data_IF_363987742253
#
_entry.id   IF_363987742253
#
_cell.length_a   1.000
_cell.length_b   1.000
_cell.length_c   1.000
_cell.angle_alpha   90.00
_cell.angle_beta   90.00
_cell.angle_gamma   90.00
#
_symmetry.space_group_name_H-M   'P 1'
#
loop_
_entity.id
_entity.type
_entity.pdbx_description
1 polymer ?
#
# COMPACT_ATOMS: atom_id res chain seq x y z
N UNK A 1 -17.22 6.86 16.46
CA UNK A 1 -17.19 8.21 15.67
C UNK A 1 -15.51 8.66 15.85
N UNK A 2 -14.82 8.52 14.69
CA UNK A 2 -13.34 8.15 14.73
C UNK A 2 -12.86 10.29 14.89
N UNK A 3 -12.18 10.37 15.78
CA UNK A 3 -11.91 12.16 16.13
C UNK A 3 -11.31 13.00 14.66
N UNK A 4 -10.89 14.07 14.40
CA UNK A 4 -10.67 14.46 13.74
C UNK A 4 -9.27 13.71 12.92
N UNK A 5 -9.67 13.40 11.83
CA UNK A 5 -7.86 13.12 11.44
C UNK A 5 -7.11 13.79 11.79
N UNK A 6 -5.73 13.10 12.14
CA UNK A 6 -4.96 13.61 12.56
C UNK A 6 -4.21 14.52 11.53
N UNK A 7 -3.56 15.50 11.52
CA UNK A 7 -2.76 16.36 10.63
C UNK A 7 -1.45 15.43 10.07
N UNK A 8 -1.52 14.49 8.81
CA UNK A 8 -0.29 13.87 8.38
C UNK A 8 1.13 14.22 8.55
N UNK A 9 1.24 13.43 9.32
CA UNK A 9 2.59 13.54 9.87
C UNK A 9 4.08 13.90 9.44
N UNK A 10 3.44 14.00 7.60
CA UNK A 10 4.96 13.81 6.26
C UNK A 10 4.91 15.76 6.50
N UNK A 11 5.71 16.62 7.14
CA UNK A 11 6.32 17.58 6.61
C UNK A 11 7.18 17.54 6.13
N UNK A 12 7.07 17.69 4.65
CA UNK A 12 8.20 17.88 3.79
C UNK A 12 8.09 17.22 2.78
N UNK A 13 6.60 16.40 2.29
CA UNK A 13 6.28 15.42 1.25
C UNK A 13 6.33 16.48 -0.40
N UNK A 14 6.44 15.63 -1.18
CA UNK A 14 6.21 15.93 -2.37
C UNK A 14 4.58 15.77 -2.96
N UNK A 15 3.83 16.53 -2.64
CA UNK A 15 2.10 15.83 -3.37
C UNK A 15 2.49 15.74 -4.97
N UNK A 16 1.99 14.33 -5.13
CA UNK A 16 1.85 14.56 -6.75
C UNK A 16 0.36 14.38 -6.90
N UNK A 17 -0.02 14.61 -7.95
CA UNK A 17 -1.75 14.52 -7.80
C UNK A 17 -1.43 13.50 -9.63
N UNK A 18 -2.23 11.74 -8.93
CA UNK A 18 -2.42 11.34 -10.01
C UNK A 18 -3.34 11.07 -10.66
N UNK A 19 -4.07 11.56 -11.89
CA UNK A 19 -5.06 11.24 -12.23
C UNK A 19 -5.76 10.54 -12.36
N UNK A 20 -6.93 10.07 -12.45
CA UNK A 20 -7.06 8.39 -12.55
C UNK A 20 -8.52 8.88 -13.53
N UNK A 21 -9.05 7.57 -14.18
CA UNK A 21 -10.36 7.86 -14.93
C UNK A 21 -10.92 6.17 -14.52
N UNK A 22 -12.13 6.41 -14.03
CA UNK A 22 -13.41 5.14 -14.27
C UNK A 22 -14.63 4.97 -14.76
N UNK A 23 -14.71 4.28 -16.04
CA UNK A 23 -15.68 4.32 -17.23
C UNK A 23 -16.88 2.84 -16.17
N UNK A 24 -17.78 3.98 -16.11
CA UNK A 24 -19.27 3.58 -15.58
C UNK A 24 -20.02 2.87 -16.69
N UNK A 25 -20.51 1.67 -16.23
CA UNK A 25 -21.63 0.97 -17.29
C UNK A 25 -22.79 2.43 -17.41
N UNK A 26 -23.37 2.24 -18.76
CA UNK A 26 -24.41 3.30 -19.16
C UNK A 26 -25.95 3.58 -18.42
N UNK A 27 -25.85 4.47 -18.36
CA UNK A 27 -27.17 3.95 -17.25
C UNK A 27 -27.01 4.24 -15.25
N UNK A 28 -25.95 4.15 -15.46
CA UNK A 28 -25.01 4.06 -13.65
C UNK A 28 -24.68 5.82 -13.74
N UNK A 29 -24.73 6.42 -12.38
CA UNK A 29 -24.35 7.67 -11.90
C UNK A 29 -23.77 7.50 -10.67
N UNK A 30 -22.40 7.68 -10.75
CA UNK A 30 -21.82 7.43 -9.53
C UNK A 30 -22.19 8.71 -8.52
N UNK A 31 -22.70 8.27 -7.39
CA UNK A 31 -22.68 8.92 -5.96
C UNK A 31 -21.58 9.35 -5.16
N UNK A 32 -20.27 8.13 -5.12
CA UNK A 32 -18.86 8.73 -4.24
C UNK A 32 -17.93 8.19 -4.88
N UNK A 33 -17.18 9.27 -4.83
CA UNK A 33 -15.82 7.86 -5.36
C UNK A 33 -15.26 7.83 -3.65
N UNK A 34 -14.41 6.86 -3.85
CA UNK A 34 -13.64 6.29 -2.56
C UNK A 34 -12.46 6.16 -2.34
N UNK A 35 -11.20 6.51 -1.90
CA UNK A 35 -10.15 6.04 -2.10
C UNK A 35 -9.15 5.53 -0.66
N UNK A 36 -8.75 4.50 -0.72
CA UNK A 36 -7.50 3.75 -0.12
C UNK A 36 -6.06 4.46 -0.44
N UNK A 37 -5.02 4.85 0.43
CA UNK A 37 -3.80 5.01 0.27
C UNK A 37 -3.36 4.15 1.38
N UNK A 38 -2.55 2.95 0.32
CA UNK A 38 -1.63 2.34 1.24
C UNK A 38 0.10 2.28 0.96
N UNK A 39 0.43 2.05 1.78
CA UNK A 39 2.23 1.92 1.55
C UNK A 39 2.71 0.33 2.28
N UNK A 40 3.54 -0.08 1.39
CA UNK A 40 4.63 -0.63 1.80
C UNK A 40 6.22 -0.70 1.78
N UNK A 41 6.89 -0.69 2.92
CA UNK A 41 8.16 -0.47 2.81
C UNK A 41 9.27 -0.74 1.95
N UNK A 42 8.67 -2.35 1.40
CA UNK A 42 9.53 -2.67 0.13
C UNK A 42 8.53 -2.60 -1.02
N UNK A 43 8.86 -2.72 -1.91
CA UNK A 43 7.94 -3.73 -3.11
C UNK A 43 7.84 -5.40 -3.26
N UNK A 44 6.62 -5.64 -3.25
CA UNK A 44 7.22 -7.39 -3.44
C UNK A 44 7.78 -7.72 -4.26
N UNK A 45 9.04 -8.55 -3.77
CA UNK A 45 9.78 -9.34 -4.53
C UNK A 45 9.40 -9.79 -5.72
N UNK A 46 10.47 -9.81 -6.84
CA UNK A 46 10.30 -10.76 -8.09
C UNK A 46 10.14 -12.08 -7.62
N UNK A 47 9.37 -13.26 -8.30
CA UNK A 47 9.07 -14.20 -8.34
C UNK A 47 10.57 -15.03 -8.65
N UNK A 48 11.20 -15.40 -7.44
CA UNK A 48 12.72 -16.40 -7.88
C UNK A 48 13.73 -15.51 -7.08
N UNK A 49 13.47 -13.76 -6.96
CA UNK A 49 14.47 -13.18 -6.58
C UNK A 49 14.66 -13.75 -5.09
N UNK A 50 13.59 -13.85 -4.47
CA UNK A 50 13.41 -14.04 -3.07
C UNK A 50 13.80 -15.56 -2.90
N UNK A 51 13.55 -15.95 -3.71
CA UNK A 51 14.41 -17.54 -3.53
C UNK A 51 15.67 -17.48 -3.58
N UNK A 52 16.48 -16.64 -4.53
CA UNK A 52 18.04 -16.73 -4.67
C UNK A 52 18.36 -16.16 -3.32
N UNK A 53 17.66 -15.15 -3.05
CA UNK A 53 17.98 -14.61 -1.64
C UNK A 53 18.22 -15.38 -0.23
N UNK A 54 17.06 -16.49 -0.05
CA UNK A 54 16.69 -17.27 0.76
C UNK A 54 18.15 -18.19 0.81
N UNK A 55 18.40 -18.99 -0.71
CA UNK A 55 19.25 -19.79 -1.12
C UNK A 55 20.78 -19.33 -0.22
N UNK A 56 21.06 -17.76 -0.37
CA UNK A 56 22.19 -17.60 -0.31
C UNK A 56 22.99 -17.04 1.83
N UNK A 57 21.69 -17.58 2.19
CA UNK A 57 21.86 -17.51 3.49
C UNK A 57 22.13 -19.21 4.05
N UNK A 58 22.80 -19.36 5.13
CA UNK A 58 23.79 -20.46 5.82
C UNK A 58 22.77 -21.09 6.31
N UNK A 59 22.07 -20.26 7.41
CA UNK A 59 21.48 -21.43 8.38
C UNK A 59 20.33 -21.26 8.29
N UNK A 60 19.28 -22.75 8.57
CA UNK A 60 17.68 -22.29 8.38
C UNK A 60 17.40 -20.85 9.30
N UNK A 61 17.65 -21.02 10.57
CA UNK A 61 17.29 -18.97 11.11
C UNK A 61 17.28 -18.31 10.55
N UNK A 62 18.40 -18.17 10.24
CA UNK A 62 18.42 -16.66 9.33
C UNK A 62 17.33 -16.57 7.85
N UNK A 63 17.16 -17.76 6.95
CA UNK A 63 16.01 -18.29 6.52
C UNK A 63 14.63 -17.78 6.97
N UNK A 64 14.44 -17.76 8.09
CA UNK A 64 13.06 -17.80 8.67
C UNK A 64 13.03 -16.64 8.94
N UNK A 65 13.99 -16.16 10.09
CA UNK A 65 13.72 -14.52 9.80
C UNK A 65 13.61 -13.47 9.01
N UNK A 66 15.00 -13.89 8.01
CA UNK A 66 14.43 -13.11 6.55
C UNK A 66 13.47 -13.33 6.16
N UNK A 67 12.72 -14.35 6.02
CA UNK A 67 10.96 -14.37 5.47
C UNK A 67 10.11 -14.01 6.16
N UNK A 68 10.45 -13.74 7.61
CA UNK A 68 9.22 -12.68 8.28
C UNK A 68 10.11 -11.24 8.05
N UNK A 69 11.11 -11.09 7.65
CA UNK A 69 10.98 -9.48 7.43
C UNK A 69 10.65 -9.25 6.10
N UNK A 70 11.34 -10.15 5.49
CA UNK A 70 10.63 -10.07 4.14
C UNK A 70 8.69 -9.73 3.97
N UNK A 71 8.77 -10.73 4.55
CA UNK A 71 6.99 -10.69 4.73
C UNK A 71 6.15 -9.54 5.83
N UNK A 72 6.68 -8.74 6.35
CA UNK A 72 6.79 -7.53 7.53
C UNK A 72 6.06 -6.24 6.54
N UNK A 73 7.89 -6.46 6.07
CA UNK A 73 8.04 -5.09 5.07
C UNK A 73 7.26 -5.17 3.81
N UNK A 74 7.06 -6.17 3.11
CA UNK A 74 6.15 -6.03 1.79
C UNK A 74 4.84 -5.63 2.51
N UNK A 75 4.02 -5.97 3.71
CA UNK A 75 3.03 -5.72 3.80
C UNK A 75 2.09 -4.25 3.43
N UNK A 76 0.85 -4.41 3.11
CA UNK A 76 0.41 -2.62 2.25
C UNK A 76 0.18 -2.54 4.14
N UNK A 77 0.61 -1.72 4.47
CA UNK A 77 -0.19 -0.88 5.83
C UNK A 77 -0.72 0.01 4.75
N UNK A 78 -1.76 0.20 5.77
CA UNK A 78 -3.27 1.65 5.46
C UNK A 78 -2.68 2.76 6.03
N UNK A 79 -2.84 4.04 4.65
CA UNK A 79 -2.07 4.92 5.35
C UNK A 79 -3.31 6.43 5.62
N UNK A 80 -4.54 6.26 4.79
CA UNK A 80 -5.34 6.70 4.68
C UNK A 80 -6.82 6.46 4.01
N UNK A 81 -7.89 6.81 4.20
CA UNK A 81 -9.00 6.46 3.52
C UNK A 81 -9.54 7.70 3.55
N UNK A 82 -10.28 7.88 2.09
CA UNK A 82 -11.12 9.73 1.91
C UNK A 82 -12.31 8.92 1.08
N UNK A 83 -13.55 9.00 1.30
CA UNK A 83 -14.78 9.53 0.71
C UNK A 83 -14.82 10.83 0.47
N UNK A 84 -15.53 11.17 -1.20
CA UNK A 84 -16.16 12.01 -1.24
C UNK A 84 -17.38 11.76 -2.08
N UNK A 85 -18.47 12.58 -1.96
CA UNK A 85 -19.74 12.46 -2.46
C UNK A 85 -19.36 13.36 -3.61
N UNK A 86 -19.95 12.78 -4.67
CA UNK A 86 -20.57 13.68 -5.90
C UNK A 86 -21.93 14.34 -6.31
N UNK A 87 -22.53 14.31 -5.32
CA UNK A 87 -23.79 15.17 -5.33
C UNK A 87 -23.36 16.92 -5.66
#
# INVERSE_FOLDING_TARGET
LRGPIPDPFIKGGNTRKVPFALTLPNGTVAASVEVMLTYALIPMPEPGLQDKYLASLQTESEREEAKKIIQEYTQRHFLTYRVKSLS
#
